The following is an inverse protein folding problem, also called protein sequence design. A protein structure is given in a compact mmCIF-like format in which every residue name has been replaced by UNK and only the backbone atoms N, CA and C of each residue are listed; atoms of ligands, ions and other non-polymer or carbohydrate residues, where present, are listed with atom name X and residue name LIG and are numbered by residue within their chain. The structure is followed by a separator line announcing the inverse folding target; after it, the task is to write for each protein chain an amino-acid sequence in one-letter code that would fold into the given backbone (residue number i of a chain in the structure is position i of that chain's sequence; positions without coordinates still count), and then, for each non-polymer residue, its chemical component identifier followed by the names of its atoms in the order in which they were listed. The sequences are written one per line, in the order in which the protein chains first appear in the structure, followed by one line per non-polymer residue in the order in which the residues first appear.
data_IF_124192659873
#
_entry.id   IF_124192659873
#
_cell.length_a   1.000
_cell.length_b   1.000
_cell.length_c   1.000
_cell.angle_alpha   90.00
_cell.angle_beta   90.00
_cell.angle_gamma   90.00
#
_symmetry.space_group_name_H-M   'P 1'
#
loop_
_entity.id
_entity.type
_entity.pdbx_description
1 polymer ?
#
# COMPACT_ATOMS: atom_id res chain seq x y z
N UNK A 1 -6.91 5.06 13.70
CA UNK A 1 -5.81 4.92 12.88
C UNK A 1 -5.08 3.29 13.30
N UNK A 2 -4.87 3.05 12.38
CA UNK A 2 -4.07 1.29 12.18
C UNK A 2 -2.34 1.57 12.64
N UNK A 3 -2.42 0.60 13.28
CA UNK A 3 -0.83 0.70 13.52
C UNK A 3 0.09 -0.26 12.80
N UNK A 4 1.06 0.65 12.10
CA UNK A 4 1.85 -0.41 11.39
C UNK A 4 3.18 -0.73 11.83
N UNK A 5 3.77 -2.08 11.98
CA UNK A 5 4.81 -2.62 12.76
C UNK A 5 6.36 -1.45 12.44
N UNK A 6 7.24 -1.11 12.59
CA UNK A 6 7.95 -0.24 12.28
C UNK A 6 9.08 -0.66 11.36
N UNK A 7 8.88 -2.03 11.20
CA UNK A 7 9.54 -2.63 10.11
C UNK A 7 8.08 -3.28 9.54
N UNK A 8 7.56 -2.72 9.42
CA UNK A 8 6.04 -3.24 8.83
C UNK A 8 5.92 -2.52 7.58
N UNK A 9 6.75 -1.43 7.03
CA UNK A 9 6.66 -0.26 6.06
C UNK A 9 5.76 -0.82 4.56
N UNK A 10 6.74 -2.67 4.32
CA UNK A 10 6.06 -3.29 3.04
C UNK A 10 3.92 -3.79 3.25
N UNK A 11 3.84 -3.62 4.41
CA UNK A 11 2.55 -3.56 4.59
C UNK A 11 1.76 -2.47 4.42
N UNK A 12 2.20 -1.05 4.41
CA UNK A 12 1.55 -0.08 4.49
C UNK A 12 1.08 0.69 3.15
N UNK A 13 -0.23 0.38 2.69
CA UNK A 13 -0.50 0.53 1.57
C UNK A 13 0.02 2.09 0.78
N UNK A 14 -0.30 2.86 1.82
CA UNK A 14 0.45 4.06 0.86
C UNK A 14 1.87 4.13 0.94
N UNK A 15 2.61 3.42 0.97
CA UNK A 15 4.38 3.59 0.71
C UNK A 15 3.98 2.22 -0.60
N UNK A 16 3.17 1.38 -0.58
CA UNK A 16 2.79 0.43 -2.15
C UNK A 16 2.73 1.25 -2.82
N UNK A 17 1.73 2.51 -2.85
CA UNK A 17 1.13 3.30 -3.97
C UNK A 17 1.92 3.81 -4.15
N UNK A 18 2.99 4.97 -3.49
CA UNK A 18 3.90 5.28 -3.86
C UNK A 18 5.02 4.67 -4.60
N UNK A 19 5.49 3.75 -4.06
CA UNK A 19 6.30 3.11 -4.85
C UNK A 19 6.00 2.58 -6.18
N UNK A 20 4.31 2.63 -6.64
CA UNK A 20 3.90 2.34 -7.62
C UNK A 20 3.82 3.51 -8.78
N UNK A 21 3.39 4.95 -8.05
CA UNK A 21 3.57 6.28 -8.48
C UNK A 21 4.90 6.24 -9.02
N UNK A 22 5.70 6.12 -8.40
CA UNK A 22 7.29 5.91 -8.53
C UNK A 22 7.80 5.68 -9.58
N UNK A 23 7.32 3.91 -9.97
CA UNK A 23 8.00 3.12 -11.12
C UNK A 23 7.07 3.78 -12.39
N UNK A 24 5.68 3.99 -11.75
CA UNK A 24 5.08 3.98 -12.93
C UNK A 24 5.08 5.20 -13.94
N UNK A 25 5.26 6.41 -12.95
CA UNK A 25 4.70 7.74 -13.52
C UNK A 25 6.08 8.34 -13.51
N UNK A 26 6.81 8.51 -12.07
CA UNK A 26 8.22 9.15 -12.07
C UNK A 26 9.13 8.12 -12.87
N UNK A 27 9.63 7.05 -12.94
CA UNK A 27 10.83 6.40 -13.28
C UNK A 27 11.69 7.18 -12.92
N UNK A 28 12.40 6.86 -14.20
CA UNK A 28 14.20 7.67 -14.18
C UNK A 28 14.50 9.07 -14.31
N UNK A 29 13.45 9.98 -14.92
CA UNK A 29 13.19 10.78 -15.05
C UNK A 29 13.16 12.11 -14.23
N UNK A 30 14.27 13.24 -14.65
CA UNK A 30 14.05 14.08 -13.72
C UNK A 30 12.99 15.10 -13.53
N UNK A 31 12.14 15.69 -12.97
CA UNK A 31 11.06 17.07 -13.52
C UNK A 31 11.45 17.82 -12.87
N UNK A 32 11.38 19.04 -13.81
CA UNK A 32 12.20 20.05 -13.71
C UNK A 32 11.51 20.91 -12.35
N UNK A 33 10.19 21.06 -12.25
CA UNK A 33 9.00 21.89 -11.58
C UNK A 33 8.48 21.01 -10.76
N UNK A 34 7.89 21.92 -9.35
CA UNK A 34 6.62 21.29 -8.81
C UNK A 34 5.42 21.33 -9.49
N UNK A 35 4.85 22.13 -10.28
CA UNK A 35 3.95 21.83 -10.81
C UNK A 35 3.71 21.10 -11.62
N UNK A 36 5.02 21.18 -12.52
CA UNK A 36 4.69 19.28 -13.39
C UNK A 36 4.92 18.05 -13.14
N UNK A 37 5.56 17.97 -11.63
CA UNK A 37 5.17 17.02 -10.84
C UNK A 37 3.82 16.54 -10.25
N UNK A 38 3.18 17.81 -9.92
CA UNK A 38 1.78 17.86 -9.47
C UNK A 38 0.81 17.25 -10.90
N UNK A 39 0.83 18.11 -11.86
CA UNK A 39 0.43 17.84 -13.07
C UNK A 39 0.42 15.88 -13.49
N UNK A 40 1.54 15.48 -13.29
CA UNK A 40 1.81 14.12 -13.58
C UNK A 40 1.68 13.30 -12.78
N UNK A 41 1.45 13.27 -11.69
CA UNK A 41 0.88 12.56 -10.18
C UNK A 41 -0.77 12.39 -10.60
N UNK A 42 -1.53 13.83 -10.54
CA UNK A 42 -2.37 13.88 -10.76
C UNK A 42 -3.25 13.28 -12.01
N UNK A 43 -2.26 13.15 -13.12
CA UNK A 43 -3.03 12.41 -14.43
C UNK A 43 -2.62 10.69 -14.08
N UNK A 44 -1.31 10.31 -13.27
CA UNK A 44 -1.36 9.06 -12.87
C UNK A 44 -2.70 8.44 -12.24
N UNK A 45 -2.75 9.44 -10.79
CA UNK A 45 -3.99 8.96 -9.94
C UNK A 45 -5.01 8.73 -10.39
N UNK A 46 -5.79 9.55 -11.15
CA UNK A 46 -6.86 9.74 -12.25
C UNK A 46 -6.85 8.55 -12.91
N UNK A 47 -5.90 7.77 -13.52
CA UNK A 47 -5.94 6.62 -14.45
C UNK A 47 -5.61 4.77 -13.82
N UNK A 48 -4.82 5.38 -12.66
CA UNK A 48 -5.19 4.41 -11.50
C UNK A 48 -6.46 4.03 -10.83
N UNK A 49 -6.97 5.05 -10.54
CA UNK A 49 -8.71 5.19 -10.00
C UNK A 49 -9.13 4.64 -11.54
N UNK A 50 -8.94 4.71 -12.12
CA UNK A 50 -9.91 4.43 -13.85
C UNK A 50 -9.82 3.19 -13.30
N UNK A 51 -8.71 2.44 -13.73
CA UNK A 51 -8.24 1.69 -13.99
C UNK A 51 -8.61 0.36 -12.72
N UNK A 52 -8.75 0.98 -11.71
CA UNK A 52 -9.12 0.38 -10.48
C UNK A 52 -8.09 -0.86 -9.72
N UNK A 53 -7.02 -0.07 -9.82
CA UNK A 53 -5.81 -0.76 -9.63
C UNK A 53 -6.28 -1.10 -8.22
N UNK A 54 -5.90 -2.69 -7.98
CA UNK A 54 -5.95 -3.52 -6.65
C UNK A 54 -4.72 -3.67 -6.14
N UNK A 55 -4.36 -3.74 -4.78
CA UNK A 55 -3.24 -4.34 -4.42
C UNK A 55 -3.65 -5.86 -4.31
N UNK A 56 -2.97 -6.99 -4.86
CA UNK A 56 -3.13 -8.22 -4.60
C UNK A 56 -2.62 -8.98 -2.90
N UNK A 57 -3.10 -8.44 -2.32
CA UNK A 57 -2.58 -9.34 -1.08
C UNK A 57 -2.23 -10.89 -1.18
N UNK A 58 -1.04 -11.15 -1.08
CA UNK A 58 -0.31 -12.63 -0.84
C UNK A 58 -0.63 -12.91 0.62
N UNK A 59 0.42 -12.04 1.51
CA UNK A 59 0.18 -11.87 3.32
C UNK A 59 -1.20 -11.76 3.66
N UNK A 60 -1.52 -12.67 3.93
CA UNK A 60 -2.55 -13.51 5.23
C UNK A 60 -2.53 -13.50 6.17
N UNK A 61 -3.62 -13.56 7.27
CA UNK A 61 -3.40 -13.44 8.37
C UNK A 61 -2.97 -14.43 8.97
N UNK A 62 -3.40 -15.56 8.39
CA UNK A 62 -2.18 -17.10 9.08
C UNK A 62 -0.75 -16.81 8.72
N UNK A 63 -0.26 -15.52 7.78
CA UNK A 63 1.11 -15.61 7.52
C UNK A 63 1.98 -14.58 8.70
N UNK A 64 0.57 -13.74 8.82
CA UNK A 64 1.21 -13.23 10.07
C UNK A 64 1.16 -13.28 11.27
N UNK A 65 0.24 -13.85 11.80
CA UNK A 65 0.55 -15.36 13.31
C UNK A 65 1.55 -15.72 13.41
N UNK A 66 2.02 -16.35 12.27
CA UNK A 66 3.22 -17.39 12.19
C UNK A 66 3.99 -16.26 12.09
N UNK A 67 4.61 -15.41 11.48
CA UNK A 67 5.48 -14.41 11.03
C UNK A 67 5.94 -13.43 12.36
N UNK A 68 4.53 -13.09 13.01
CA UNK A 68 4.75 -11.80 14.14
C UNK A 68 4.61 -12.71 15.63
N UNK A 69 4.74 -14.32 15.77
CA UNK A 69 4.16 -14.66 16.85
C UNK A 69 2.85 -14.64 17.54
N UNK A 70 2.15 -14.02 16.68
CA UNK A 70 0.81 -13.73 17.89
C UNK A 70 -0.01 -14.77 17.85
N UNK A 71 -0.04 -15.12 19.14
CA UNK A 71 -0.85 -15.90 20.11
C UNK A 71 -1.79 -15.96 19.44
N UNK A 72 -2.91 -16.88 18.50
CA UNK A 72 -4.30 -16.58 19.01
C UNK A 72 -4.99 -16.31 19.94
N UNK A 73 -6.10 -14.93 19.74
CA UNK A 73 -6.66 -14.17 21.01
C UNK A 73 -7.44 -15.48 21.10
N UNK A 74 -8.53 -15.63 22.70
CA UNK A 74 -9.11 -16.52 23.24
C UNK A 74 -10.30 -15.49 22.46
N UNK A 75 -10.90 -15.34 21.04
CA UNK A 75 -12.00 -14.73 20.76
C UNK A 75 -12.66 -15.82 20.05
N UNK A 76 -13.78 -16.30 20.92
CA UNK A 76 -14.91 -17.03 20.23
C UNK A 76 -15.53 -16.14 19.28
N UNK A 77 -16.05 -16.34 18.38
CA UNK A 77 -16.86 -15.60 17.47
C UNK A 77 -17.89 -16.03 18.15
N UNK A 78 -18.59 -14.39 19.00
CA UNK A 78 -20.14 -14.93 18.89
C UNK A 78 -20.80 -15.42 18.07
N UNK A 79 -21.87 -17.03 17.89
CA UNK A 79 -22.31 -16.80 16.37
C UNK A 79 -23.68 -16.20 17.17
N UNK A 80 -24.08 -15.36 16.00
CA UNK A 80 -25.63 -14.90 16.28
C UNK A 80 -26.58 -15.69 15.61
#
# INVERSE_FOLDING_TARGET
MHFTPVHGSWLNQAEIEISLLSRQCLGKRRIPTLDKLDQETDAWERWANRQRLRIRWRFTVPKARARFGYDPPEFTRSED
#
